data_IF_537004595073
#
_entry.id   IF_537004595073
#
_cell.length_a   1.000
_cell.length_b   1.000
_cell.length_c   1.000
_cell.angle_alpha   90.00
_cell.angle_beta   90.00
_cell.angle_gamma   90.00
#
_symmetry.space_group_name_H-M   'P 1'
#
loop_
_entity.id
_entity.type
_entity.pdbx_description
1 polymer ?
#
# COMPACT_ATOMS: atom_id res chain seq x y z
N UNK A 1 -22.17 1.30 4.55
CA UNK A 1 -20.95 0.93 5.82
C UNK A 1 -20.67 -0.21 5.58
N UNK A 2 -20.38 -0.73 4.49
CA UNK A 2 -19.73 -2.08 3.97
C UNK A 2 -19.27 -2.56 5.40
N UNK A 3 -19.64 -3.63 6.84
CA UNK A 3 -19.12 -3.67 7.85
C UNK A 3 -17.85 -4.83 7.19
N UNK A 4 -16.51 -4.46 8.27
CA UNK A 4 -15.40 -5.51 7.62
C UNK A 4 -15.35 -6.56 8.14
N UNK A 5 -16.43 -6.85 8.94
CA UNK A 5 -16.76 -8.59 8.85
C UNK A 5 -17.65 -9.64 7.43
N UNK A 6 -18.43 -8.74 6.50
CA UNK A 6 -18.37 -8.85 5.26
C UNK A 6 -17.56 -9.59 4.38
N UNK A 7 -16.00 -8.63 4.03
CA UNK A 7 -14.94 -9.04 3.65
C UNK A 7 -14.51 -10.29 4.28
N UNK A 8 -14.92 -10.66 5.26
CA UNK A 8 -14.14 -12.06 5.97
C UNK A 8 -14.69 -13.19 5.93
N UNK A 9 -15.98 -13.04 4.68
CA UNK A 9 -17.00 -14.35 4.22
C UNK A 9 -16.53 -14.61 2.94
N UNK A 10 -16.33 -13.65 2.00
CA UNK A 10 -15.90 -13.87 0.36
C UNK A 10 -14.22 -14.60 0.34
N UNK A 11 -13.57 -14.13 0.93
CA UNK A 11 -11.64 -14.48 1.11
C UNK A 11 -11.43 -15.23 2.08
N UNK A 12 -11.48 -16.39 1.99
CA UNK A 12 -10.70 -17.55 2.83
C UNK A 12 -9.44 -16.86 3.46
N UNK A 13 -9.09 -16.10 2.85
CA UNK A 13 -7.29 -15.94 3.08
C UNK A 13 -7.85 -14.44 3.56
N UNK A 14 -7.40 -14.53 4.68
CA UNK A 14 -7.43 -12.73 5.05
C UNK A 14 -6.33 -12.01 4.82
N UNK A 15 -6.10 -10.25 4.24
CA UNK A 15 -5.37 -9.32 3.42
C UNK A 15 -4.21 -9.45 4.41
N UNK A 16 -4.12 -9.52 5.88
CA UNK A 16 -2.91 -9.43 6.88
C UNK A 16 -2.64 -10.59 6.94
N UNK A 17 -2.98 -11.25 6.88
CA UNK A 17 -2.21 -13.07 6.78
C UNK A 17 -1.34 -12.94 5.49
N UNK A 18 -1.62 -12.37 3.88
CA UNK A 18 -1.28 -12.95 3.27
C UNK A 18 0.51 -11.35 3.20
N UNK A 19 0.21 -10.45 3.72
CA UNK A 19 1.17 -9.44 4.02
C UNK A 19 1.99 -9.95 5.03
N UNK A 20 1.14 -9.95 5.88
CA UNK A 20 2.48 -10.94 6.83
C UNK A 20 3.60 -11.84 6.60
N UNK A 21 3.18 -13.14 5.26
CA UNK A 21 3.83 -13.79 5.23
C UNK A 21 4.23 -13.53 4.49
N UNK A 22 4.31 -12.37 3.30
CA UNK A 22 4.91 -11.86 1.96
C UNK A 22 6.53 -10.79 2.66
N UNK A 23 6.12 -10.42 4.05
CA UNK A 23 7.14 -9.93 5.04
C UNK A 23 7.89 -10.73 5.11
N UNK A 24 7.65 -11.81 6.25
CA UNK A 24 8.08 -12.83 6.52
C UNK A 24 9.20 -13.77 5.59
N UNK A 25 8.79 -14.01 3.97
CA UNK A 25 9.54 -14.13 3.32
C UNK A 25 10.70 -13.24 2.89
N UNK A 26 10.32 -12.45 2.68
CA UNK A 26 11.59 -10.99 2.65
C UNK A 26 12.34 -10.96 3.60
N UNK A 27 12.11 -10.98 5.02
CA UNK A 27 13.08 -11.66 6.60
C UNK A 27 13.83 -12.56 6.05
N UNK A 28 13.54 -13.74 5.35
CA UNK A 28 13.94 -14.89 5.27
C UNK A 28 15.14 -14.85 3.61
N UNK A 29 15.11 -13.69 3.51
CA UNK A 29 16.00 -13.39 1.75
C UNK A 29 14.81 -14.19 0.70
N UNK A 30 13.80 -14.91 1.01
CA UNK A 30 12.99 -15.57 -0.31
C UNK A 30 12.09 -14.45 -1.08
N UNK A 31 12.72 -13.72 -2.28
CA UNK A 31 12.13 -12.61 -3.07
C UNK A 31 10.95 -13.21 -3.83
N UNK A 32 11.46 -14.36 -4.47
CA UNK A 32 10.74 -15.00 -5.21
C UNK A 32 8.99 -15.39 -4.71
N UNK A 33 9.20 -15.98 -3.22
CA UNK A 33 7.89 -16.63 -2.53
C UNK A 33 7.33 -14.84 -1.98
N UNK A 34 8.01 -14.16 -1.45
CA UNK A 34 7.10 -12.83 -1.45
C UNK A 34 6.96 -12.18 -2.39
N UNK A 35 7.37 -12.25 -3.67
CA UNK A 35 6.61 -11.26 -4.57
C UNK A 35 5.04 -12.37 -5.42
N UNK A 36 5.38 -13.29 -5.16
CA UNK A 36 4.45 -14.35 -5.34
C UNK A 36 3.08 -14.28 -4.40
N UNK A 37 3.54 -13.71 -2.98
CA UNK A 37 2.46 -13.51 -2.25
C UNK A 37 1.91 -11.72 -2.18
N UNK A 38 2.59 -11.44 -3.03
CA UNK A 38 2.42 -9.68 -3.36
C UNK A 38 1.17 -9.78 -4.39
N UNK A 39 1.92 -10.19 -5.50
CA UNK A 39 0.53 -10.96 -6.80
C UNK A 39 -0.60 -11.61 -6.53
N UNK A 40 -0.75 -12.17 -5.33
CA UNK A 40 -1.60 -13.50 -4.91
C UNK A 40 -2.78 -12.34 -4.36
N UNK A 41 -2.09 -11.82 -3.50
CA UNK A 41 -2.74 -10.43 -2.42
C UNK A 41 -3.65 -9.17 -3.83
N UNK A 42 -2.79 -9.40 -4.90
CA UNK A 42 -3.63 -8.20 -5.33
C UNK A 42 -4.78 -8.71 -6.48
N UNK A 43 -4.29 -10.27 -7.13
CA UNK A 43 -5.28 -11.09 -7.41
C UNK A 43 -6.79 -11.03 -6.34
N UNK A 44 -6.27 -11.90 -5.23
CA UNK A 44 -7.49 -11.72 -4.11
C UNK A 44 -7.94 -10.79 -3.57
N UNK A 45 -7.53 -9.18 -3.77
CA UNK A 45 -8.03 -7.97 -3.16
C UNK A 45 -8.05 -6.92 -4.05
N UNK A 46 -8.41 -7.06 -5.25
CA UNK A 46 -8.62 -6.51 -6.43
C UNK A 46 -8.90 -4.53 -6.53
N UNK A 47 -9.87 -4.83 -5.26
CA UNK A 47 -10.18 -2.84 -4.27
C UNK A 47 -10.08 -2.99 -3.46
N UNK A 48 -9.13 -3.45 -2.64
CA UNK A 48 -8.97 -3.52 -1.29
C UNK A 48 -8.01 -2.66 -0.78
N UNK A 49 -7.68 -1.50 -0.94
CA UNK A 49 -6.86 -0.27 -0.87
C UNK A 49 -5.70 -1.06 0.42
N UNK A 50 -6.20 -1.15 1.48
CA UNK A 50 -5.20 -1.86 2.81
C UNK A 50 -4.37 -3.28 2.29
N UNK A 51 -4.89 -3.86 1.07
CA UNK A 51 -4.27 -5.15 0.50
C UNK A 51 -3.43 -5.12 0.16
N UNK A 52 -3.67 -4.07 -1.76
CA UNK A 52 -3.05 -3.69 -2.44
C UNK A 52 -1.71 -2.72 -2.07
N UNK A 53 -2.08 -1.74 -1.02
CA UNK A 53 -0.49 -1.30 -0.44
C UNK A 53 0.34 -2.16 0.25
N UNK A 54 0.02 -3.30 1.28
CA UNK A 54 0.47 -4.56 1.68
C UNK A 54 1.33 -4.83 0.16
N UNK A 55 0.77 -5.22 -1.00
CA UNK A 55 1.30 -5.69 -2.17
C UNK A 55 2.27 -5.01 -2.59
N UNK A 56 2.42 -3.18 -2.61
CA UNK A 56 3.02 -2.38 -3.15
C UNK A 56 4.35 -2.23 -1.66
N UNK A 57 4.31 -2.66 -0.33
CA UNK A 57 5.42 -2.73 0.50
C UNK A 57 6.01 -3.58 0.49
N UNK A 58 5.49 -5.13 0.13
CA UNK A 58 6.05 -6.40 -0.66
C UNK A 58 7.07 -5.64 -1.89
N UNK A 59 6.85 -5.77 -2.43
CA UNK A 59 7.89 -5.22 -4.39
C UNK A 59 8.75 -4.36 -3.72
N UNK A 60 8.07 -2.89 -3.00
CA UNK A 60 9.11 -2.10 -2.76
C UNK A 60 10.53 -2.70 -1.56
N UNK A 61 10.28 -3.80 -0.73
CA UNK A 61 10.95 -4.57 0.78
C UNK A 61 11.91 -5.61 -1.02
N UNK A 62 11.66 -6.19 -1.48
CA UNK A 62 12.24 -6.71 -2.62
C UNK A 62 12.99 -5.88 -3.40
N UNK A 63 12.93 -5.05 -3.26
CA UNK A 63 13.67 -3.68 -4.95
C UNK A 63 13.26 -3.73 -5.74
N UNK A 64 11.91 -4.09 -6.35
CA UNK A 64 11.04 -3.91 -7.32
C UNK A 64 10.44 -2.88 -7.09
N UNK A 65 11.21 -1.91 -7.75
CA UNK A 65 10.64 -0.41 -7.59
C UNK A 65 9.48 0.00 -8.24
N UNK A 66 9.85 -0.24 -9.58
CA UNK A 66 8.55 0.41 -10.71
C UNK A 66 7.33 -0.66 -10.45
N UNK A 67 7.41 -1.29 -9.63
CA UNK A 67 6.24 -2.56 -9.31
C UNK A 67 5.44 -1.85 -8.45
N UNK A 68 5.92 -1.99 -7.27
CA UNK A 68 6.03 -1.16 -5.76
C UNK A 68 4.92 0.31 -5.96
N UNK A 69 5.75 0.94 -7.11
CA UNK A 69 5.18 2.30 -7.74
C UNK A 69 3.87 2.05 -8.18
N UNK A 70 3.51 1.37 -8.90
CA UNK A 70 2.44 1.20 -10.19
C UNK A 70 1.49 0.53 -9.11
N UNK A 71 1.80 -0.75 -8.09
CA UNK A 71 0.81 -1.04 -7.21
C UNK A 71 0.28 0.33 -6.65
N UNK A 72 0.79 0.99 -5.82
CA UNK A 72 0.63 2.36 -4.87
C UNK A 72 -0.48 3.44 -5.72
N UNK A 73 -0.24 3.30 -7.19
CA UNK A 73 -0.71 4.56 -7.89
C UNK A 73 -2.18 3.43 -7.91
N UNK A 74 -2.42 2.17 -8.06
CA UNK A 74 -4.09 1.46 -8.39
C UNK A 74 -4.35 1.73 -7.02
N UNK A 75 -3.18 2.07 -5.70
CA UNK A 75 -4.63 2.30 -4.75
C UNK A 75 -4.77 3.38 -4.12
N UNK A 76 -4.12 4.17 -4.84
CA UNK A 76 -4.60 5.68 -5.60
C UNK A 76 -5.94 5.74 -5.87
N UNK A 77 -5.93 4.92 -7.50
CA UNK A 77 -6.78 5.02 -8.04
C UNK A 77 -8.86 4.49 -7.26
N UNK A 78 -8.11 3.67 -6.88
CA UNK A 78 -8.91 3.23 -6.01
C UNK A 78 -10.05 3.74 -4.50
N UNK A 79 -9.01 4.48 -4.04
CA UNK A 79 -8.85 5.54 -2.53
C UNK A 79 -8.19 6.67 -2.49
N UNK A 80 -8.25 7.96 -3.32
CA UNK A 80 -7.41 8.84 -3.74
C UNK A 80 -7.10 9.68 -2.73
N UNK A 81 -7.55 10.35 -1.59
CA UNK A 81 -7.51 10.36 -0.30
C UNK A 81 -6.75 9.69 0.42
N UNK A 82 -6.18 8.60 0.03
CA UNK A 82 -5.20 8.23 0.64
C UNK A 82 -3.34 8.31 1.00
N UNK A 83 -3.64 9.92 1.98
CA UNK A 83 -2.44 10.57 2.06
C UNK A 83 -0.88 9.60 2.73
N UNK A 84 -1.36 8.54 2.98
CA UNK A 84 -0.07 7.26 3.31
C UNK A 84 0.32 6.83 1.68
N UNK A 85 -0.24 6.83 1.28
CA UNK A 85 0.24 6.27 -0.24
C UNK A 85 0.89 7.35 -0.92
N UNK A 86 0.52 8.33 -1.17
CA UNK A 86 0.95 9.84 -2.09
C UNK A 86 2.23 9.52 -1.29
N UNK A 87 2.39 9.90 0.12
CA UNK A 87 3.83 10.03 0.74
C UNK A 87 4.78 8.61 0.74
N UNK A 88 4.21 7.74 0.47
CA UNK A 88 5.23 6.35 -0.03
C UNK A 88 5.62 6.08 -1.29
N UNK A 89 5.06 7.09 -2.72
CA UNK A 89 5.75 7.20 -3.53
C UNK A 89 6.54 7.92 -3.70
N UNK A 90 6.17 9.42 -3.37
CA UNK A 90 7.28 10.57 -3.23
C UNK A 90 8.51 10.32 -2.36
N UNK A 91 8.25 9.28 -1.43
CA UNK A 91 9.73 8.52 -0.57
C UNK A 91 10.32 7.82 -1.39
N UNK A 92 9.69 7.08 -2.21
CA UNK A 92 10.37 6.26 -3.35
C UNK A 92 11.26 7.10 -4.14
N UNK A 93 10.98 8.32 -4.76
CA UNK A 93 10.92 8.81 -6.39
C UNK A 93 12.23 9.90 -5.50
N UNK A 94 12.35 10.73 -4.01
CA UNK A 94 13.16 11.24 -3.71
C UNK A 94 13.86 11.25 -2.32
N UNK A 95 14.40 9.45 -1.74
CA UNK A 95 14.86 9.72 -0.74
C UNK A 95 15.36 10.10 0.11
N UNK A 96 16.40 11.03 -0.23
CA UNK A 96 17.58 12.00 0.01
C UNK A 96 16.42 13.64 0.37
N UNK A 97 15.91 13.85 -0.76
CA UNK A 97 15.03 15.26 -0.11
C UNK A 97 14.24 15.30 1.16
N UNK A 98 14.05 13.96 1.19
CA UNK A 98 12.65 13.74 1.66
C UNK A 98 13.37 13.82 3.60
N UNK A 99 14.38 12.77 3.86
CA UNK A 99 14.79 12.78 5.45
C UNK A 99 15.58 13.90 5.61
N UNK A 100 16.01 15.08 4.63
CA UNK A 100 16.23 16.75 5.58
C UNK A 100 14.94 17.57 5.23
N UNK A 101 13.99 17.99 4.16
CA UNK A 101 13.07 18.80 4.65
C UNK A 101 12.23 18.58 5.83
N UNK A 102 11.99 16.82 6.01
CA UNK A 102 11.03 16.39 7.03
C UNK A 102 11.76 16.61 8.56
N UNK A 103 12.35 17.16 8.71
CA UNK A 103 13.33 17.28 10.18
C UNK A 103 13.16 18.35 10.50
N UNK A 104 12.56 19.58 9.26
CA UNK A 104 12.90 21.05 9.75
C UNK A 104 11.13 21.46 10.08
N UNK A 105 10.32 20.83 9.47
CA UNK A 105 8.72 21.25 9.63
C UNK A 105 8.20 20.54 10.02
N UNK A 106 6.63 20.18 10.19
CA UNK A 106 5.54 19.73 10.09
C UNK A 106 4.96 20.87 9.35
N UNK A 107 4.49 20.72 8.26
CA UNK A 107 3.99 21.76 7.52
C UNK A 107 2.82 21.22 7.40
N UNK A 108 1.42 21.98 7.62
CA UNK A 108 0.39 21.98 7.61
C UNK A 108 -0.07 21.45 5.79
N UNK A 109 -0.33 19.90 5.77
CA UNK A 109 -0.37 19.66 4.26
C UNK A 109 -1.83 18.83 4.58
N UNK A 110 -2.83 19.52 5.43
CA UNK A 110 -4.15 19.69 4.85
C UNK A 110 -4.59 20.09 4.22
N UNK A 111 -5.74 19.52 3.60
CA UNK A 111 -6.50 20.24 2.27
C UNK A 111 -5.72 20.35 0.92
N UNK A 112 -5.21 19.51 -0.38
CA UNK A 112 -5.27 19.62 -1.05
C UNK A 112 -6.57 18.98 -1.22
N UNK A 113 -7.75 19.27 -1.94
CA UNK A 113 -8.77 18.66 -1.80
C UNK A 113 -8.97 18.09 -3.42
N UNK A 114 -8.59 16.78 -3.37
CA UNK A 114 -9.37 15.82 -4.41
C UNK A 114 -10.56 15.39 -3.56
N UNK A 115 -11.83 15.28 -4.47
CA UNK A 115 -13.02 14.95 -3.93
C UNK A 115 -13.13 14.02 -3.79
N UNK A 116 -13.10 13.11 -2.31
CA UNK A 116 -13.87 11.97 -1.98
C UNK A 116 -14.79 11.79 -2.37
N UNK A 117 -14.82 10.77 -2.87
CA UNK A 117 -15.94 9.78 -3.45
C UNK A 117 -16.70 9.02 -2.45
N UNK A 118 -15.78 8.80 -1.10
CA UNK A 118 -16.44 7.62 0.40
C UNK A 118 -16.19 8.35 1.33
N UNK A 119 -16.26 9.62 1.52
CA UNK A 119 -15.97 10.35 2.90
C UNK A 119 -17.81 10.28 3.31
N UNK A 120 -18.50 9.36 3.70
CA UNK A 120 -19.82 9.12 4.40
C UNK A 120 -19.11 8.52 5.97
N UNK A 121 -20.11 9.29 7.00
CA UNK A 121 -19.51 9.47 8.49
C UNK A 121 -19.80 7.76 9.19
#
# INVERSE_FOLDING_TARGET
>A
MENQEDVDQEYPIRWNMLISTGRKFHKENKKVEAMAIAELTEELYPDFVYAIEGAADIYKYCGEKEMARATYQKALEIYPCYNIIERKIKEQDEPVAFGQKYKRKEPDFLAAMVPCKHHNH
#
